data_IF_018479670631
#
_entry.id   IF_018479670631
#
_cell.length_a   1.000
_cell.length_b   1.000
_cell.length_c   1.000
_cell.angle_alpha   90.00
_cell.angle_beta   90.00
_cell.angle_gamma   90.00
#
_symmetry.space_group_name_H-M   'P 1'
#
loop_
_entity.id
_entity.type
_entity.pdbx_description
1 polymer ?
#
# COMPACT_ATOMS: atom_id res chain seq x y z
N UNK A 1 -41.39 -38.74 -19.05
CA UNK A 1 -41.19 -39.18 -20.95
C UNK A 1 -40.02 -37.92 -21.33
N UNK A 2 -38.74 -38.53 -21.36
CA UNK A 2 -38.04 -39.50 -21.89
C UNK A 2 -36.39 -39.25 -22.12
N UNK A 3 -36.20 -39.65 -21.32
CA UNK A 3 -33.73 -38.95 -21.31
C UNK A 3 -33.41 -40.23 -22.30
N UNK A 4 -33.59 -40.11 -22.99
CA UNK A 4 -32.43 -41.17 -23.77
C UNK A 4 -30.91 -40.46 -24.76
N UNK A 5 -29.85 -40.78 -23.40
CA UNK A 5 -28.39 -40.38 -23.96
C UNK A 5 -28.12 -41.49 -24.81
N UNK A 6 -27.59 -40.61 -26.43
CA UNK A 6 -27.15 -41.65 -27.12
C UNK A 6 -25.67 -42.43 -27.01
N UNK A 7 -25.66 -43.85 -26.63
CA UNK A 7 -24.79 -44.25 -26.59
C UNK A 7 -24.09 -44.52 -27.68
N UNK A 8 -22.45 -43.86 -27.68
CA UNK A 8 -21.91 -43.83 -28.77
C UNK A 8 -21.61 -45.65 -29.24
N UNK A 9 -22.05 -45.99 -30.84
CA UNK A 9 -21.51 -47.57 -31.15
C UNK A 9 -20.35 -47.24 -31.64
N UNK A 10 -19.10 -48.07 -31.50
CA UNK A 10 -17.73 -48.48 -31.38
C UNK A 10 -18.31 -49.20 -32.77
N UNK A 11 -18.16 -48.65 -34.34
CA UNK A 11 -18.03 -49.19 -35.29
C UNK A 11 -16.51 -50.03 -35.53
N UNK A 12 -16.50 -51.01 -35.76
CA UNK A 12 -15.40 -51.94 -35.76
C UNK A 12 -15.56 -52.45 -36.98
N UNK A 13 -14.47 -51.78 -38.02
CA UNK A 13 -14.21 -51.84 -39.80
C UNK A 13 -13.52 -52.82 -39.87
N UNK A 14 -13.44 -54.55 -39.77
CA UNK A 14 -12.68 -55.43 -40.11
C UNK A 14 -12.82 -55.55 -41.86
N UNK A 15 -11.26 -55.57 -42.25
CA UNK A 15 -10.86 -55.33 -43.73
C UNK A 15 -11.45 -56.43 -44.50
N UNK A 16 -12.19 -56.47 -45.29
CA UNK A 16 -12.95 -57.26 -46.16
C UNK A 16 -11.86 -58.44 -46.79
N UNK A 17 -10.35 -58.07 -46.96
CA UNK A 17 -9.39 -58.63 -47.16
C UNK A 17 -7.85 -58.68 -46.28
N UNK A 18 -7.54 -60.21 -46.55
CA UNK A 18 -6.55 -60.32 -45.54
C UNK A 18 -5.22 -59.25 -45.78
N UNK A 19 -4.99 -58.71 -44.75
CA UNK A 19 -3.90 -57.36 -45.12
C UNK A 19 -2.40 -58.33 -44.61
N UNK A 20 -1.64 -58.96 -45.69
CA UNK A 20 -0.27 -58.82 -45.09
C UNK A 20 0.62 -57.88 -44.95
N UNK A 21 1.44 -57.92 -43.93
CA UNK A 21 2.22 -57.17 -43.52
C UNK A 21 3.75 -57.48 -43.99
N UNK A 22 4.11 -56.94 -44.27
CA UNK A 22 5.71 -57.59 -44.99
C UNK A 22 6.66 -57.97 -43.28
N UNK A 23 7.62 -59.10 -43.72
CA UNK A 23 8.15 -59.77 -42.48
C UNK A 23 9.26 -58.78 -41.72
N UNK A 24 9.59 -58.22 -42.58
CA UNK A 24 10.46 -56.79 -42.13
C UNK A 24 9.78 -56.00 -41.13
N UNK A 25 8.22 -55.66 -41.37
CA UNK A 25 7.95 -54.83 -40.63
C UNK A 25 7.27 -55.26 -39.33
N UNK A 26 7.18 -56.45 -39.36
CA UNK A 26 6.91 -57.27 -38.07
C UNK A 26 8.18 -57.50 -37.30
N UNK A 27 8.94 -57.91 -37.73
CA UNK A 27 9.85 -58.22 -37.35
C UNK A 27 10.56 -56.55 -36.51
N UNK A 28 10.02 -55.82 -37.30
CA UNK A 28 10.48 -53.98 -36.59
C UNK A 28 9.47 -53.79 -35.41
N UNK A 29 8.17 -53.96 -35.68
CA UNK A 29 6.98 -53.70 -34.37
C UNK A 29 7.62 -54.88 -33.53
N UNK A 30 8.02 -56.01 -33.41
CA UNK A 30 9.05 -56.81 -32.39
C UNK A 30 9.94 -56.58 -31.46
N UNK A 31 10.79 -55.84 -32.47
CA UNK A 31 12.03 -55.69 -32.33
C UNK A 31 12.36 -54.26 -31.72
N UNK A 32 11.11 -53.21 -31.86
CA UNK A 32 10.42 -52.03 -31.32
C UNK A 32 11.02 -51.69 -29.95
N UNK A 33 12.17 -51.75 -29.48
CA UNK A 33 12.36 -51.43 -27.97
C UNK A 33 11.52 -49.78 -27.16
N UNK A 34 11.07 -49.27 -28.25
CA UNK A 34 10.54 -48.43 -28.02
C UNK A 34 8.95 -48.12 -28.28
N UNK A 35 8.24 -48.46 -26.82
CA UNK A 35 6.80 -49.06 -26.52
C UNK A 35 6.10 -47.40 -26.88
N UNK A 36 4.77 -47.42 -26.62
CA UNK A 36 4.11 -46.26 -26.94
C UNK A 36 4.64 -45.83 -25.58
N UNK A 37 4.93 -46.15 -24.21
CA UNK A 37 5.01 -46.02 -23.26
C UNK A 37 6.64 -44.84 -23.30
N UNK A 38 7.25 -45.68 -23.92
CA UNK A 38 8.85 -45.02 -24.04
C UNK A 38 8.61 -43.64 -24.82
N UNK A 39 7.67 -43.92 -25.81
CA UNK A 39 7.52 -42.53 -26.80
C UNK A 39 6.88 -41.69 -26.24
N UNK A 40 5.77 -41.39 -25.56
CA UNK A 40 4.88 -40.84 -24.05
C UNK A 40 5.85 -40.38 -23.01
N UNK A 41 6.99 -40.35 -23.07
CA UNK A 41 7.90 -40.47 -21.50
C UNK A 41 8.63 -39.33 -22.96
N UNK A 42 9.61 -39.55 -23.56
CA UNK A 42 10.17 -38.83 -24.50
C UNK A 42 9.17 -37.50 -24.78
N UNK A 43 8.04 -37.60 -25.53
CA UNK A 43 7.01 -36.39 -25.44
C UNK A 43 7.31 -35.57 -24.76
N UNK A 44 6.91 -36.00 -23.38
CA UNK A 44 6.56 -35.44 -22.20
C UNK A 44 8.13 -34.70 -21.62
N UNK A 45 9.00 -35.22 -21.71
CA UNK A 45 10.25 -34.97 -21.29
C UNK A 45 10.80 -33.68 -22.31
N UNK A 46 10.50 -33.73 -23.71
CA UNK A 46 10.83 -32.55 -24.14
C UNK A 46 9.83 -30.92 -24.29
N UNK A 47 8.58 -31.68 -23.90
CA UNK A 47 8.20 -30.37 -23.38
C UNK A 47 7.91 -29.65 -22.51
N UNK A 48 8.65 -30.56 -21.11
CA UNK A 48 9.51 -30.14 -19.98
C UNK A 48 10.39 -29.11 -20.56
N UNK A 49 11.30 -29.95 -20.75
CA UNK A 49 12.40 -29.03 -21.57
C UNK A 49 12.48 -27.56 -22.43
N UNK A 50 11.51 -27.88 -23.23
CA UNK A 50 10.66 -26.19 -23.82
C UNK A 50 10.33 -25.59 -22.73
N UNK A 51 9.57 -25.64 -22.16
CA UNK A 51 8.71 -24.94 -20.67
C UNK A 51 9.73 -24.39 -19.98
N UNK A 52 10.73 -25.12 -19.53
CA UNK A 52 11.65 -24.80 -18.65
C UNK A 52 12.77 -23.83 -19.40
N UNK A 53 13.29 -24.07 -20.79
CA UNK A 53 13.60 -22.99 -21.79
C UNK A 53 12.80 -21.61 -21.59
N UNK A 54 11.30 -21.49 -21.48
CA UNK A 54 10.58 -20.21 -21.80
C UNK A 54 10.71 -19.71 -20.26
N UNK A 55 10.20 -20.54 -19.58
CA UNK A 55 10.19 -19.67 -18.33
C UNK A 55 11.46 -18.46 -17.89
N UNK A 56 12.59 -19.32 -18.29
CA UNK A 56 14.03 -18.90 -17.85
C UNK A 56 14.03 -17.31 -18.89
N UNK A 57 13.31 -18.23 -20.29
CA UNK A 57 13.35 -16.36 -20.75
C UNK A 57 12.81 -15.06 -19.97
N UNK A 58 11.24 -15.62 -19.65
CA UNK A 58 10.42 -14.83 -18.98
C UNK A 58 11.25 -14.29 -17.55
N UNK A 59 12.01 -15.32 -17.05
CA UNK A 59 12.75 -14.57 -15.80
C UNK A 59 13.59 -13.75 -16.00
N UNK A 60 14.41 -14.10 -16.78
CA UNK A 60 15.48 -12.60 -17.59
C UNK A 60 14.56 -11.27 -17.80
N UNK A 61 14.09 -11.77 -18.96
CA UNK A 61 12.53 -10.27 -19.24
C UNK A 61 11.87 -9.27 -18.00
N UNK A 62 11.53 -10.34 -17.08
CA UNK A 62 10.99 -9.76 -15.62
C UNK A 62 11.86 -9.27 -14.71
N UNK A 63 13.11 -9.90 -14.47
CA UNK A 63 14.51 -9.13 -14.08
C UNK A 63 15.00 -8.06 -14.40
N UNK A 64 14.67 -7.67 -15.36
CA UNK A 64 15.53 -6.87 -16.45
C UNK A 64 13.85 -5.42 -16.63
N UNK A 65 13.06 -5.89 -16.81
CA UNK A 65 12.01 -4.97 -16.41
C UNK A 65 11.68 -4.17 -15.32
N UNK A 66 11.94 -5.30 -14.12
CA UNK A 66 12.00 -4.77 -12.93
C UNK A 66 13.34 -3.64 -12.26
N UNK A 67 14.28 -4.50 -13.19
CA UNK A 67 15.36 -3.55 -12.80
C UNK A 67 15.13 -2.14 -13.44
N UNK A 68 14.95 -2.03 -14.92
CA UNK A 68 14.65 -0.83 -15.62
C UNK A 68 13.21 -0.03 -14.50
N UNK A 69 11.95 -0.66 -14.21
CA UNK A 69 10.93 0.19 -13.53
C UNK A 69 11.50 0.97 -11.98
N UNK A 70 12.12 -0.46 -11.60
CA UNK A 70 13.06 0.07 -10.64
C UNK A 70 13.87 1.48 -10.56
N UNK A 71 14.82 1.53 -11.09
CA UNK A 71 15.37 2.55 -11.70
C UNK A 71 14.74 3.68 -12.16
N UNK A 72 14.11 3.63 -12.72
CA UNK A 72 12.76 4.57 -13.31
C UNK A 72 12.36 5.60 -11.98
N UNK A 73 11.84 4.66 -11.44
CA UNK A 73 11.26 4.75 -9.75
C UNK A 73 12.05 5.64 -9.00
N UNK A 74 13.28 4.92 -8.54
CA UNK A 74 14.21 5.96 -8.13
C UNK A 74 14.61 7.11 -8.75
N UNK A 75 14.90 7.19 -9.89
CA UNK A 75 14.88 8.25 -10.62
C UNK A 75 14.13 9.40 -10.56
N UNK A 76 12.69 8.85 -10.68
CA UNK A 76 11.59 9.79 -10.80
C UNK A 76 11.16 10.15 -8.90
N UNK A 77 11.84 9.51 -8.14
CA UNK A 77 11.58 10.41 -7.01
C UNK A 77 12.49 12.17 -6.99
N UNK A 78 13.10 12.06 -8.22
CA UNK A 78 13.01 13.52 -8.63
C UNK A 78 12.33 14.80 -9.29
N UNK A 79 10.97 14.12 -8.26
CA UNK A 79 10.16 15.50 -8.41
C UNK A 79 10.29 15.70 -7.07
N UNK A 80 10.78 17.02 -7.38
CA UNK A 80 11.62 17.82 -5.89
C UNK A 80 10.50 18.54 -4.72
N UNK A 81 9.50 17.55 -4.32
CA UNK A 81 8.71 17.80 -3.70
C UNK A 81 8.54 17.16 -2.18
N UNK A 82 9.82 16.61 -2.12
CA UNK A 82 10.23 15.89 -0.60
C UNK A 82 11.49 15.76 -0.63
N UNK A 83 12.34 16.73 -1.08
CA UNK A 83 13.37 16.95 -0.07
C UNK A 83 13.81 17.49 1.25
N UNK A 84 14.45 16.79 1.69
CA UNK A 84 14.74 17.49 3.25
C UNK A 84 14.99 19.50 3.57
N UNK A 85 15.59 19.63 2.40
CA UNK A 85 15.32 21.26 2.44
C UNK A 85 14.21 21.56 2.30
N UNK A 86 13.06 21.19 1.57
CA UNK A 86 12.07 21.69 1.42
C UNK A 86 11.26 21.67 2.84
N UNK A 87 11.46 20.56 2.93
CA UNK A 87 10.63 20.05 4.53
C UNK A 87 11.24 21.32 5.22
N UNK A 88 12.31 21.52 5.64
CA UNK A 88 12.80 22.57 6.59
C UNK A 88 12.35 24.12 6.41
N UNK A 89 12.08 24.12 4.78
CA UNK A 89 11.59 25.54 4.32
C UNK A 89 10.23 25.61 5.29
N UNK A 90 9.15 24.87 4.53
CA UNK A 90 8.05 24.83 5.46
C UNK A 90 7.99 24.74 6.57
N UNK A 91 8.53 23.66 7.59
CA UNK A 91 8.89 24.15 9.27
C UNK A 91 8.86 25.34 9.61
N UNK A 92 10.43 25.97 9.05
CA UNK A 92 10.58 27.24 9.26
C UNK A 92 9.32 28.60 9.06
N UNK A 93 8.61 28.64 8.07
CA UNK A 93 7.52 29.29 7.77
C UNK A 93 6.51 29.23 8.99
N UNK A 94 5.94 27.82 9.18
CA UNK A 94 4.65 27.46 9.94
C UNK A 94 5.43 27.96 11.57
N UNK A 95 6.56 28.13 11.84
CA UNK A 95 7.03 28.21 13.10
C UNK A 95 6.90 29.59 13.14
N UNK A 96 6.83 30.67 12.18
CA UNK A 96 7.18 31.88 11.97
C UNK A 96 5.57 32.34 12.37
N UNK A 97 4.88 31.77 11.64
CA UNK A 97 3.25 31.66 11.49
C UNK A 97 2.50 31.54 13.02
N UNK A 98 2.96 30.38 13.44
CA UNK A 98 2.65 30.19 14.97
C UNK A 98 2.80 31.17 16.07
N UNK A 99 4.26 31.69 16.14
CA UNK A 99 5.20 32.87 16.52
C UNK A 99 3.87 34.20 16.34
N UNK A 100 3.49 34.19 15.60
CA UNK A 100 2.56 35.16 15.11
C UNK A 100 1.34 35.42 15.81
N UNK A 101 0.70 34.54 15.40
CA UNK A 101 -0.59 34.18 15.98
C UNK A 101 -0.39 33.68 17.67
N UNK A 102 0.43 33.19 18.47
CA UNK A 102 0.85 33.10 19.49
C UNK A 102 0.90 34.33 20.16
N UNK A 103 1.44 35.76 19.58
CA UNK A 103 1.56 36.87 19.87
C UNK A 103 0.11 37.50 19.56
N UNK A 104 -1.23 37.23 18.74
CA UNK A 104 -2.49 37.82 18.78
C UNK A 104 -2.95 37.16 19.52
N UNK A 105 -2.71 35.76 20.61
CA UNK A 105 -3.46 35.52 21.44
C UNK A 105 -2.70 35.69 23.24
N UNK A 106 -1.28 36.56 22.79
CA UNK A 106 -1.01 37.24 23.86
C UNK A 106 -1.85 38.52 24.59
N UNK A 107 -3.24 38.28 25.10
CA UNK A 107 -3.96 39.64 25.35
C UNK A 107 -3.12 40.43 26.64
N UNK A 108 -2.12 41.42 25.93
CA UNK A 108 -1.58 42.44 26.54
C UNK A 108 -2.49 42.65 27.76
N UNK A 109 -2.93 42.29 28.62
CA UNK A 109 -3.43 42.88 29.80
C UNK A 109 -3.06 44.03 30.32
N UNK A 110 -3.94 45.39 30.47
CA UNK A 110 -2.79 46.78 31.00
C UNK A 110 -2.16 46.09 32.11
N UNK A 111 -1.31 47.20 32.55
CA UNK A 111 -0.73 46.40 34.10
C UNK A 111 -1.52 46.87 35.42
N UNK A 112 -2.73 48.22 35.26
CA UNK A 112 -3.45 48.05 36.00
C UNK A 112 -4.43 47.03 35.90
N UNK A 113 -5.25 46.26 34.77
CA UNK A 113 -5.53 45.45 35.32
C UNK A 113 -5.46 44.02 35.99
N UNK A 114 -4.00 44.14 35.71
CA UNK A 114 -2.64 42.59 36.06
C UNK A 114 -3.14 42.76 38.11
N UNK A 115 -3.37 44.40 38.41
CA UNK A 115 -2.65 44.79 39.57
C UNK A 115 -4.16 44.59 40.74
N UNK A 116 -5.27 45.43 39.56
CA UNK A 116 -6.21 45.39 40.35
C UNK A 116 -6.78 43.96 40.59
N UNK A 117 -6.54 42.68 39.45
CA UNK A 117 -6.80 40.87 39.43
C UNK A 117 -5.60 40.87 40.78
N UNK A 118 -4.29 41.13 41.12
CA UNK A 118 -3.87 40.60 42.50
C UNK A 118 -4.70 40.80 43.57
N UNK A 119 -4.95 42.42 43.35
CA UNK A 119 -5.79 43.16 44.50
C UNK A 119 -7.00 41.97 45.29
N UNK A 120 -7.76 42.01 44.30
CA UNK A 120 -8.70 41.49 44.49
C UNK A 120 -8.53 39.64 44.56
N UNK A 121 -7.55 39.26 44.27
CA UNK A 121 -7.27 37.64 44.75
C UNK A 121 -6.67 38.03 46.13
N UNK A 122 -5.94 38.69 46.61
CA UNK A 122 -5.25 39.10 47.93
C UNK A 122 -6.61 39.28 48.94
N UNK A 123 -7.24 40.49 48.98
CA UNK A 123 -8.57 40.39 49.50
C UNK A 123 -8.82 39.33 49.68
N UNK A 124 -9.51 38.27 49.07
CA UNK A 124 -10.26 37.47 48.85
C UNK A 124 -9.64 36.11 49.44
N UNK A 125 -8.33 35.90 49.55
CA UNK A 125 -7.36 35.00 50.14
C UNK A 125 -7.36 35.23 51.72
N UNK A 126 -7.46 36.58 52.08
CA UNK A 126 -7.27 37.15 53.62
C UNK A 126 -9.20 37.27 53.95
N UNK A 127 -9.82 37.07 53.42
CA UNK A 127 -11.37 36.73 53.37
C UNK A 127 -12.10 35.86 53.19
N UNK A 128 -11.31 34.67 53.22
CA UNK A 128 -12.04 33.24 52.73
C UNK A 128 -13.08 32.66 53.46
N UNK A 129 -14.18 32.54 52.63
CA UNK A 129 -16.13 32.33 52.95
C UNK A 129 -16.70 33.89 53.35
N UNK A 130 -15.61 34.83 53.15
CA UNK A 130 -16.53 36.42 53.20
C UNK A 130 -16.20 36.74 52.01
N UNK A 131 -16.93 36.70 50.71
CA UNK A 131 -16.63 36.95 49.18
C UNK A 131 -17.00 38.83 49.58
N UNK A 132 -18.00 39.00 50.45
CA UNK A 132 -18.79 40.24 50.52
C UNK A 132 -17.71 41.73 50.79
N UNK A 133 -16.86 41.06 51.47
CA UNK A 133 -15.83 41.94 52.06
C UNK A 133 -14.79 42.76 50.92
N UNK A 134 -14.60 42.07 49.72
CA UNK A 134 -13.90 42.76 48.60
C UNK A 134 -14.51 43.16 47.97
N UNK A 135 -15.86 43.61 48.24
CA UNK A 135 -16.66 44.35 46.96
C UNK A 135 -15.92 45.31 45.96
N UNK A 136 -15.35 46.33 47.09
CA UNK A 136 -14.85 47.29 46.17
C UNK A 136 -13.92 46.96 45.27
N UNK A 137 -12.46 46.07 45.67
CA UNK A 137 -11.57 45.63 44.83
C UNK A 137 -11.87 44.90 43.05
N UNK A 138 -13.42 44.53 43.58
CA UNK A 138 -13.98 43.43 42.49
C UNK A 138 -14.94 44.53 41.49
N UNK A 139 -15.52 46.08 42.05
CA UNK A 139 -16.36 46.78 41.39
C UNK A 139 -14.88 47.28 40.60
N UNK A 140 -13.86 47.88 41.18
CA UNK A 140 -12.58 48.04 40.53
C UNK A 140 -12.05 47.99 39.36
N UNK A 141 -12.04 46.19 39.54
CA UNK A 141 -11.58 45.24 38.54
C UNK A 141 -12.51 45.42 37.56
N UNK A 142 -13.69 45.22 37.61
CA UNK A 142 -14.86 45.36 36.98
C UNK A 142 -14.62 46.38 35.91
N UNK A 143 -14.81 47.55 36.72
CA UNK A 143 -14.77 49.44 35.94
C UNK A 143 -13.34 48.98 34.48
N UNK A 144 -12.60 48.51 35.35
CA UNK A 144 -11.24 48.58 34.23
C UNK A 144 -11.17 47.09 33.12
N UNK A 145 -11.72 46.03 33.30
CA UNK A 145 -11.85 45.22 32.30
C UNK A 145 -13.11 45.71 31.66
N UNK A 146 -13.93 46.31 32.09
CA UNK A 146 -15.01 47.05 31.06
C UNK A 146 -14.95 48.17 30.19
N UNK A 147 -14.05 49.05 30.74
CA UNK A 147 -13.00 49.78 29.82
C UNK A 147 -12.03 49.48 28.84
N UNK A 148 -11.80 48.05 28.90
CA UNK A 148 -10.36 47.57 28.07
C UNK A 148 -11.27 47.11 26.61
#
# INVERSE_FOLDING_TARGET
MGSTASKPETKVYTPKAPVDFSASFLSRLENSQESDYTRSQYTEKYIQERVADELKKLELETIKKFQATTSDALSKEGEASLSVASANERISKLSEVLKESAKLTHVDLSDDVKNARKSVIACLKDNKGRPLNCWDEVEQFKKLVHNM
#
